data_IF_118445037079
#
_entry.id   IF_118445037079
#
_cell.length_a   1.000
_cell.length_b   1.000
_cell.length_c   1.000
_cell.angle_alpha   90.00
_cell.angle_beta   90.00
_cell.angle_gamma   90.00
#
_symmetry.space_group_name_H-M   'P 1'
#
loop_
_entity.id
_entity.type
_entity.pdbx_description
1 polymer ?
#
# COMPACT_ATOMS: atom_id res chain seq x y z
N UNK A 1 18.47 -13.38 0.38
CA UNK A 1 18.95 -13.09 0.06
C UNK A 1 17.69 -11.56 -0.75
N UNK A 2 18.69 -10.55 -0.99
CA UNK A 2 17.20 -9.46 -1.51
C UNK A 2 16.54 -9.65 -2.98
N UNK A 3 15.82 -8.82 -2.84
CA UNK A 3 14.78 -9.31 -3.51
C UNK A 3 15.05 -8.40 -4.89
N UNK A 4 15.67 -8.00 -4.97
CA UNK A 4 16.90 -6.67 -6.03
C UNK A 4 16.62 -7.78 -7.50
N UNK A 5 16.03 -7.50 -8.74
CA UNK A 5 16.43 -8.44 -9.68
C UNK A 5 17.38 -7.88 -10.57
N UNK A 6 18.57 -8.21 -10.68
CA UNK A 6 19.36 -7.32 -11.98
C UNK A 6 19.07 -7.47 -13.26
N UNK A 7 19.39 -6.92 -14.44
CA UNK A 7 19.46 -7.00 -15.57
C UNK A 7 20.29 -7.85 -16.25
N UNK A 8 19.77 -9.30 -16.98
CA UNK A 8 20.44 -9.98 -16.89
C UNK A 8 21.56 -9.98 -17.94
N UNK A 9 21.34 -8.86 -18.94
CA UNK A 9 22.10 -8.34 -19.98
C UNK A 9 23.63 -7.44 -19.86
N UNK A 10 23.21 -6.48 -18.61
CA UNK A 10 23.95 -5.44 -18.25
C UNK A 10 24.66 -5.67 -16.63
N UNK A 11 23.76 -7.12 -16.20
CA UNK A 11 24.79 -7.26 -14.57
C UNK A 11 24.36 -6.14 -13.61
N UNK A 12 23.21 -5.02 -14.04
CA UNK A 12 23.59 -3.87 -13.03
C UNK A 12 21.91 -4.08 -12.34
N UNK A 13 21.98 -3.33 -10.87
CA UNK A 13 20.31 -3.83 -10.06
C UNK A 13 19.59 -3.07 -10.96
N UNK A 14 17.80 -3.85 -11.32
CA UNK A 14 16.60 -3.13 -11.84
C UNK A 14 16.29 -1.96 -10.86
N UNK A 15 15.87 -0.53 -11.45
CA UNK A 15 15.69 0.31 -10.89
C UNK A 15 14.11 0.57 -10.91
N UNK A 16 13.25 0.87 -9.53
CA UNK A 16 12.00 0.60 -9.09
C UNK A 16 11.24 2.04 -9.13
N UNK A 17 10.54 2.70 -10.42
CA UNK A 17 9.55 3.84 -10.62
C UNK A 17 8.56 3.76 -9.63
N UNK A 18 8.44 4.68 -8.76
CA UNK A 18 7.55 5.14 -7.47
C UNK A 18 6.05 5.58 -8.55
N UNK A 19 6.01 6.51 -9.53
CA UNK A 19 4.95 6.66 -10.17
C UNK A 19 4.74 6.42 -11.38
N UNK A 20 3.23 6.51 -12.19
CA UNK A 20 3.54 5.95 -13.55
C UNK A 20 3.91 6.63 -14.13
N UNK A 21 4.59 6.19 -15.58
CA UNK A 21 5.69 6.80 -16.38
C UNK A 21 4.99 8.50 -17.07
N UNK A 22 3.32 8.47 -17.02
CA UNK A 22 2.30 9.72 -17.46
C UNK A 22 2.47 10.91 -15.82
N UNK A 23 2.52 10.23 -14.97
CA UNK A 23 2.69 11.09 -13.69
C UNK A 23 4.10 11.75 -13.31
N UNK A 24 4.76 11.05 -13.52
CA UNK A 24 6.51 11.33 -13.50
C UNK A 24 6.51 12.54 -14.24
N UNK A 25 5.82 12.46 -15.69
CA UNK A 25 6.07 13.10 -16.89
C UNK A 25 5.20 14.83 -16.46
N UNK A 26 3.61 14.27 -15.62
CA UNK A 26 3.40 15.90 -15.92
C UNK A 26 3.93 16.50 -14.63
N UNK A 27 4.62 15.63 -13.25
CA UNK A 27 5.41 16.34 -12.37
C UNK A 27 6.71 17.10 -13.11
N UNK A 28 7.29 16.71 -13.82
CA UNK A 28 8.65 17.52 -14.91
C UNK A 28 8.20 18.24 -15.49
N UNK A 29 7.15 18.14 -16.37
CA UNK A 29 6.61 18.87 -17.21
C UNK A 29 6.55 21.00 -16.10
N UNK A 30 6.08 20.58 -14.80
CA UNK A 30 6.40 21.42 -13.99
C UNK A 30 7.53 22.26 -13.59
N UNK A 31 8.28 21.73 -13.36
CA UNK A 31 9.70 22.09 -12.92
C UNK A 31 10.37 22.91 -13.56
N UNK A 32 10.37 22.58 -15.19
CA UNK A 32 12.00 23.43 -15.52
C UNK A 32 11.83 23.92 -17.10
N UNK A 33 12.21 25.06 -17.24
CA UNK A 33 12.45 25.63 -18.92
C UNK A 33 13.67 25.45 -19.58
N UNK A 34 14.54 24.13 -19.09
CA UNK A 34 15.86 23.70 -20.18
C UNK A 34 15.24 22.85 -21.15
N UNK A 35 14.16 23.00 -21.44
CA UNK A 35 13.84 22.35 -23.03
C UNK A 35 14.06 20.90 -23.45
N UNK A 36 14.25 19.98 -22.15
CA UNK A 36 14.49 18.56 -22.53
C UNK A 36 13.13 18.46 -22.89
N UNK A 37 12.46 17.22 -24.52
CA UNK A 37 11.45 17.04 -25.25
C UNK A 37 10.87 16.11 -24.72
N UNK A 38 9.49 15.73 -25.01
CA UNK A 38 8.72 14.80 -24.72
C UNK A 38 9.68 13.16 -25.08
N UNK A 39 9.71 13.21 -26.28
CA UNK A 39 10.40 12.01 -26.62
C UNK A 39 11.65 11.25 -25.96
N UNK A 40 12.63 12.51 -25.80
CA UNK A 40 13.89 12.31 -25.10
C UNK A 40 13.90 11.37 -23.67
N UNK A 41 12.57 12.20 -22.93
CA UNK A 41 12.43 11.67 -21.68
C UNK A 41 11.92 10.30 -21.62
N UNK A 42 10.76 10.02 -22.47
CA UNK A 42 10.23 8.72 -22.65
C UNK A 42 10.81 7.58 -23.17
N UNK A 43 12.04 7.99 -24.31
CA UNK A 43 12.93 7.15 -24.73
C UNK A 43 14.22 6.74 -23.77
N UNK A 44 14.36 7.42 -23.25
CA UNK A 44 15.07 7.51 -21.96
C UNK A 44 15.06 6.22 -20.72
N UNK A 45 13.35 6.55 -20.88
CA UNK A 45 12.69 5.64 -19.72
C UNK A 45 11.77 4.62 -20.35
N UNK A 46 12.03 4.00 -21.17
CA UNK A 46 11.78 2.88 -22.45
C UNK A 46 13.06 1.79 -22.82
N UNK A 47 14.70 2.46 -22.90
CA UNK A 47 15.58 2.16 -23.09
C UNK A 47 16.27 1.32 -21.99
N UNK A 48 15.89 1.59 -20.77
CA UNK A 48 16.91 1.09 -19.24
C UNK A 48 15.93 0.57 -18.40
N UNK A 49 16.71 0.42 -17.29
CA UNK A 49 15.87 -0.83 -16.39
C UNK A 49 15.46 -0.90 -15.02
N UNK A 50 14.13 0.26 -15.76
CA UNK A 50 13.04 0.77 -14.97
C UNK A 50 12.31 -0.11 -15.41
N UNK A 51 11.33 -0.36 -13.59
CA UNK A 51 10.13 -1.61 -13.34
C UNK A 51 9.23 -0.36 -12.93
N UNK A 52 7.74 -0.94 -13.34
CA UNK A 52 6.44 0.52 -12.46
C UNK A 52 6.41 0.33 -11.44
N UNK A 53 5.85 0.62 -10.32
CA UNK A 53 5.30 -0.05 -9.27
C UNK A 53 4.43 -0.09 -8.76
N UNK A 54 3.21 -0.66 -10.00
CA UNK A 54 2.10 -1.41 -9.55
C UNK A 54 2.37 -2.85 -9.05
N UNK A 55 3.41 -3.75 -9.47
CA UNK A 55 4.30 -4.45 -9.07
C UNK A 55 5.11 -4.80 -7.66
N UNK A 56 5.15 -3.56 -6.39
CA UNK A 56 5.72 -3.83 -5.91
C UNK A 56 5.13 -4.17 -4.66
N UNK A 57 3.70 -4.32 -5.08
CA UNK A 57 2.99 -5.20 -4.25
C UNK A 57 3.46 -6.07 -3.74
N UNK A 58 3.87 -7.18 -4.50
CA UNK A 58 4.77 -8.70 -4.78
C UNK A 58 5.96 -8.48 -3.98
N UNK A 59 6.82 -7.62 -3.61
CA UNK A 59 8.10 -7.41 -3.49
C UNK A 59 8.01 -6.88 -1.86
N UNK A 60 6.97 -6.54 -1.07
CA UNK A 60 7.11 -6.24 0.08
C UNK A 60 6.25 -7.72 0.60
N UNK A 61 7.04 -8.72 1.38
CA UNK A 61 6.85 -10.06 1.53
C UNK A 61 5.63 -9.68 1.99
N UNK A 62 5.12 -8.61 3.17
CA UNK A 62 4.21 -8.52 3.85
C UNK A 62 3.00 -8.01 3.10
N UNK A 63 3.03 -7.48 1.80
CA UNK A 63 2.08 -7.30 0.41
C UNK A 63 1.48 -7.83 0.36
N UNK A 64 2.53 -9.12 -0.48
CA UNK A 64 2.10 -10.58 -1.06
C UNK A 64 1.30 -11.19 -0.18
N UNK A 65 2.38 -11.53 0.97
CA UNK A 65 1.42 -12.54 2.08
C UNK A 65 0.37 -12.39 2.67
N UNK A 66 -0.18 -10.83 3.07
CA UNK A 66 -1.03 -10.33 3.49
C UNK A 66 -2.10 -9.61 2.99
N UNK A 67 -1.31 -9.01 1.87
CA UNK A 67 -2.61 -8.47 0.75
C UNK A 67 -3.43 -9.31 -0.47
N UNK A 68 -2.48 -10.19 -0.76
CA UNK A 68 -2.93 -11.45 -1.57
C UNK A 68 -3.65 -12.34 -1.31
N UNK A 69 -2.63 -13.34 -0.59
CA UNK A 69 -3.45 -14.93 -0.03
C UNK A 69 -4.06 -14.80 0.92
N UNK A 70 -4.32 -13.91 1.70
CA UNK A 70 -5.57 -13.40 2.90
C UNK A 70 -6.68 -13.29 1.47
N UNK A 71 -6.64 -12.67 1.07
CA UNK A 71 -7.98 -12.79 0.33
C UNK A 71 -8.28 -13.58 -0.69
N UNK A 72 -7.40 -14.16 -1.48
CA UNK A 72 -7.81 -15.50 -1.88
C UNK A 72 -8.19 -16.74 -0.98
N UNK A 73 -7.62 -16.88 0.12
CA UNK A 73 -8.30 -17.69 0.58
C UNK A 73 -9.65 -16.89 1.25
N UNK A 74 -9.69 -15.50 1.34
CA UNK A 74 -11.18 -15.26 1.76
C UNK A 74 -12.16 -15.40 0.15
N UNK A 75 -11.95 -15.47 -0.62
CA UNK A 75 -12.35 -15.78 -2.19
C UNK A 75 -12.65 -17.17 -2.00
N UNK A 76 -11.76 -18.19 -1.98
CA UNK A 76 -11.81 -19.68 -1.82
C UNK A 76 -13.33 -19.75 -0.85
N UNK A 77 -12.86 -19.38 0.50
CA UNK A 77 -13.75 -20.04 1.75
C UNK A 77 -15.24 -18.86 0.95
N UNK A 78 -15.54 -18.03 0.53
CA UNK A 78 -16.79 -17.74 0.06
C UNK A 78 -17.47 -18.71 -1.17
N UNK A 79 -16.50 -18.73 -2.06
CA UNK A 79 -16.75 -20.07 -3.26
C UNK A 79 -16.94 -21.40 -2.73
N UNK A 80 -16.57 -21.95 -1.53
CA UNK A 80 -16.59 -23.30 -1.46
C UNK A 80 -17.77 -23.35 -0.17
N UNK A 81 -18.21 -22.42 0.73
CA UNK A 81 -18.98 -22.10 1.80
C UNK A 81 -20.61 -21.43 1.69
N UNK A 82 -20.23 -20.79 0.86
CA UNK A 82 -21.21 -19.93 0.53
C UNK A 82 -22.09 -19.74 -0.84
N UNK A 83 -23.49 -19.98 -0.75
CA UNK A 83 -24.14 -21.02 -1.99
C UNK A 83 -24.36 -19.41 -2.78
N UNK A 84 -24.68 -19.75 -3.64
CA UNK A 84 -24.43 -18.28 -5.03
C UNK A 84 -25.64 -17.37 -4.70
N UNK A 85 -26.19 -17.05 -3.92
CA UNK A 85 -27.15 -15.98 -3.15
C UNK A 85 -26.71 -14.88 -3.02
N UNK A 86 -25.47 -14.82 -2.61
CA UNK A 86 -24.21 -13.85 -1.91
C UNK A 86 -23.58 -13.08 -2.92
N UNK A 87 -24.26 -12.31 -3.58
CA UNK A 87 -23.27 -11.58 -4.79
C UNK A 87 -22.74 -10.64 -4.20
N UNK A 88 -23.91 -10.12 -2.71
CA UNK A 88 -23.17 -9.24 -1.81
C UNK A 88 -21.94 -9.46 -1.42
N UNK A 89 -21.79 -10.51 -0.27
CA UNK A 89 -20.63 -10.73 -0.07
C UNK A 89 -19.21 -10.73 -0.88
N UNK A 90 -19.53 -11.39 -1.96
CA UNK A 90 -18.16 -11.15 -3.03
C UNK A 90 -17.77 -9.83 -3.47
N UNK A 91 -18.46 -8.95 -4.08
CA UNK A 91 -18.30 -7.76 -4.31
C UNK A 91 -18.10 -6.78 -3.33
N UNK A 92 -18.22 -6.91 -1.67
CA UNK A 92 -17.48 -6.70 -0.28
C UNK A 92 -16.43 -7.02 -0.28
N UNK A 93 -16.16 -8.04 -0.39
CA UNK A 93 -14.51 -8.92 -0.53
C UNK A 93 -13.69 -8.11 -1.04
N UNK A 94 -13.99 -8.02 -2.97
CA UNK A 94 -13.76 -7.70 -4.07
C UNK A 94 -13.13 -5.85 -3.66
N UNK A 95 -14.28 -5.05 -3.41
CA UNK A 95 -14.27 -3.96 -3.11
C UNK A 95 -13.27 -3.52 -1.58
N UNK A 96 -13.27 -4.06 -0.11
CA UNK A 96 -12.29 -4.28 0.45
C UNK A 96 -11.08 -4.28 -0.18
N UNK A 97 -11.28 -5.38 -0.70
CA UNK A 97 -9.34 -6.18 -1.14
C UNK A 97 -9.01 -4.66 -2.03
N UNK A 98 -10.14 -3.96 -3.23
CA UNK A 98 -8.94 -3.12 -3.96
C UNK A 98 -9.01 -2.03 -2.60
N UNK A 99 -9.59 -1.50 -1.84
CA UNK A 99 -8.99 -0.21 -0.42
C UNK A 99 -8.00 -0.84 0.54
N UNK A 100 -8.21 -1.97 1.09
CA UNK A 100 -6.78 -2.15 1.65
C UNK A 100 -5.44 -1.96 1.01
N UNK A 101 -5.46 -3.04 -0.80
CA UNK A 101 -4.25 -3.05 -1.07
C UNK A 101 -4.27 -1.44 -1.97
N UNK A 102 -4.57 -0.66 -1.86
CA UNK A 102 -4.53 0.61 -2.69
C UNK A 102 -5.09 2.04 -2.58
N UNK A 103 -6.28 1.80 -1.55
CA UNK A 103 -7.21 3.40 -1.18
C UNK A 103 -6.66 3.65 0.10
N UNK A 104 -6.26 2.49 0.71
CA UNK A 104 -6.08 3.05 2.34
C UNK A 104 -4.98 3.96 2.52
N UNK A 105 -4.14 3.83 1.89
CA UNK A 105 -2.57 4.16 2.05
C UNK A 105 -3.29 5.55 1.30
N UNK A 106 -3.67 6.45 0.54
CA UNK A 106 -4.31 8.10 -0.09
C UNK A 106 -5.03 8.22 0.86
N UNK A 107 -5.31 8.03 2.10
CA UNK A 107 -6.16 8.88 3.24
C UNK A 107 -5.22 8.90 4.50
N UNK A 108 -4.14 8.62 4.00
CA UNK A 108 -3.01 8.75 5.01
C UNK A 108 -2.20 9.75 4.46
N UNK A 109 -2.38 11.10 5.76
CA UNK A 109 -1.78 12.93 5.31
C UNK A 109 -0.30 13.15 6.31
N UNK A 110 0.33 13.26 5.60
CA UNK A 110 2.10 13.62 6.39
C UNK A 110 2.23 14.99 5.96
N UNK A 111 2.75 15.97 6.38
CA UNK A 111 2.74 17.54 6.10
C UNK A 111 3.95 17.38 5.06
N UNK A 112 4.12 18.56 4.79
CA UNK A 112 4.82 19.12 3.42
C UNK A 112 6.19 19.45 4.38
N UNK A 113 6.22 19.34 5.58
CA UNK A 113 7.50 19.33 6.73
C UNK A 113 7.48 17.98 7.05
N UNK A 114 7.35 16.87 6.41
CA UNK A 114 7.16 15.20 6.93
C UNK A 114 6.68 15.17 8.12
N UNK A 115 5.95 16.06 9.16
CA UNK A 115 5.42 15.78 10.35
C UNK A 115 4.37 14.56 9.98
N UNK A 116 4.01 13.67 10.03
CA UNK A 116 2.56 12.63 10.43
C UNK A 116 0.91 13.78 10.78
N UNK A 117 0.13 14.09 10.07
CA UNK A 117 -0.77 14.58 10.66
C UNK A 117 -1.84 14.05 10.88
N UNK A 118 -2.75 14.30 12.27
CA UNK A 118 -3.99 14.06 12.87
C UNK A 118 -4.93 13.95 11.70
N UNK A 119 -5.87 12.99 11.88
CA UNK A 119 -7.19 12.67 11.62
C UNK A 119 -7.93 12.26 11.81
N UNK A 120 -9.37 13.01 11.68
CA UNK A 120 -10.73 12.82 12.94
C UNK A 120 -10.94 11.00 12.78
N UNK A 121 -10.42 10.16 11.68
CA UNK A 121 -10.64 9.53 11.89
C UNK A 121 -9.54 8.92 12.47
N UNK A 122 -9.64 7.11 13.15
CA UNK A 122 -8.82 7.15 13.85
C UNK A 122 -7.78 6.07 12.95
N UNK A 123 -8.79 5.16 11.98
CA UNK A 123 -8.11 4.45 10.90
C UNK A 123 -6.92 5.22 10.20
N UNK A 124 -7.39 6.23 10.16
CA UNK A 124 -6.56 7.13 9.13
C UNK A 124 -5.57 8.30 10.19
N UNK A 125 -5.39 7.81 11.27
CA UNK A 125 -4.77 8.88 11.89
C UNK A 125 -3.13 8.43 12.11
N UNK A 126 -2.19 8.88 11.23
CA UNK A 126 -0.47 8.17 11.00
C UNK A 126 -0.45 8.55 13.03
N UNK A 127 -0.54 9.59 13.39
CA UNK A 127 0.07 9.74 14.71
C UNK A 127 -0.67 9.08 15.34
N UNK A 128 -1.64 8.38 15.82
CA UNK A 128 -2.61 7.09 16.58
C UNK A 128 -1.70 6.07 15.65
N UNK A 129 -1.48 5.44 14.98
CA UNK A 129 -0.91 4.36 14.23
C UNK A 129 0.73 4.58 14.84
N UNK A 130 1.27 5.30 15.35
CA UNK A 130 3.04 5.27 16.07
C UNK A 130 2.39 5.93 17.49
N UNK A 131 1.39 5.39 18.68
CA UNK A 131 1.13 6.00 19.58
C UNK A 131 1.57 7.21 20.35
N UNK A 132 0.60 8.44 19.55
CA UNK A 132 1.62 9.66 19.20
C UNK A 132 0.39 11.03 19.28
N UNK A 133 -0.97 10.33 19.62
CA UNK A 133 -1.97 11.06 19.32
C UNK A 133 -2.91 11.18 20.00
N UNK A 134 -2.72 11.99 20.83
CA UNK A 134 -4.31 12.33 22.25
C UNK A 134 -5.40 13.25 21.55
N UNK A 135 -5.39 12.86 20.55
CA UNK A 135 -6.72 13.83 19.76
C UNK A 135 -7.76 12.80 19.79
N UNK A 136 -9.08 13.58 19.93
CA UNK A 136 -10.32 12.31 19.73
C UNK A 136 -10.43 12.51 18.27
N UNK A 137 -11.26 11.24 17.77
CA UNK A 137 -11.09 10.77 16.68
C UNK A 137 -12.74 10.32 16.57
N UNK A 138 -13.53 11.40 15.90
CA UNK A 138 -15.04 11.26 16.02
C UNK A 138 -15.55 10.31 14.92
N UNK A 139 -14.40 10.25 13.98
CA UNK A 139 -14.95 9.85 12.55
C UNK A 139 -14.98 8.44 12.04
N UNK A 140 -15.65 7.76 11.56
CA UNK A 140 -15.39 5.95 11.30
C UNK A 140 -15.46 6.61 9.44
N UNK A 141 -14.50 5.88 8.84
CA UNK A 141 -14.25 5.82 7.51
C UNK A 141 -14.99 4.36 6.94
N UNK A 142 -16.05 5.12 6.19
CA UNK A 142 -16.77 3.72 5.84
C UNK A 142 -16.17 2.72 4.80
N UNK A 143 -14.91 3.10 4.03
CA UNK A 143 -14.28 2.22 3.26
C UNK A 143 -13.43 1.42 4.58
N UNK A 144 -13.08 1.70 5.45
CA UNK A 144 -12.29 1.02 6.53
C UNK A 144 -13.39 -0.11 6.95
N UNK A 145 -14.64 0.71 7.48
CA UNK A 145 -15.80 -0.25 7.99
C UNK A 145 -16.30 -1.23 7.39
N UNK A 146 -16.20 -0.70 5.99
CA UNK A 146 -16.23 -2.20 4.65
C UNK A 146 -15.79 -3.69 5.39
N UNK A 147 -14.52 -3.31 5.83
CA UNK A 147 -13.51 -4.67 5.82
C UNK A 147 -14.41 -5.61 7.42
N UNK A 148 -14.62 -4.83 8.65
CA UNK A 148 -14.84 -4.86 9.44
C UNK A 148 -16.52 -5.57 8.96
N UNK A 149 -17.27 -5.04 8.24
CA UNK A 149 -18.52 -5.38 7.79
C UNK A 149 -18.70 -6.97 7.32
N UNK A 150 -17.63 -6.60 6.22
CA UNK A 150 -17.17 -7.86 5.26
C UNK A 150 -17.32 -9.18 6.39
N UNK A 151 -16.02 -9.48 7.62
CA UNK A 151 -15.80 -10.39 8.59
C UNK A 151 -16.56 -10.60 9.35
N UNK A 152 -18.20 -9.51 9.74
CA UNK A 152 -19.17 -9.70 10.46
C UNK A 152 -20.13 -10.88 9.61
N UNK A 153 -20.65 -10.01 8.25
CA UNK A 153 -21.43 -11.10 7.49
C UNK A 153 -20.52 -12.17 7.22
N UNK A 154 -19.25 -12.59 6.80
CA UNK A 154 -19.14 -14.26 7.01
C UNK A 154 -19.31 -14.85 8.03
N UNK A 155 -18.88 -14.68 9.31
CA UNK A 155 -19.15 -14.99 10.10
C UNK A 155 -20.88 -15.60 10.85
N UNK A 156 -22.05 -14.82 10.42
CA UNK A 156 -23.27 -14.49 10.08
C UNK A 156 -23.54 -16.05 8.90
N UNK A 157 -22.57 -16.02 7.71
CA UNK A 157 -22.99 -16.82 7.24
C UNK A 157 -22.00 -18.38 6.58
N UNK A 158 -20.98 -18.90 7.48
CA UNK A 158 -20.00 -19.70 7.56
C UNK A 158 -20.36 -20.68 8.69
N UNK A 159 -19.91 -22.00 8.77
CA UNK A 159 -19.99 -22.56 10.21
C UNK A 159 -18.74 -21.88 11.20
N UNK A 160 -19.36 -22.36 12.19
CA UNK A 160 -18.31 -22.30 13.62
C UNK A 160 -17.08 -22.41 13.25
N UNK A 161 -16.80 -23.32 12.97
CA UNK A 161 -15.32 -24.02 12.44
C UNK A 161 -14.84 -22.93 11.62
N UNK A 162 -14.87 -22.31 11.08
CA UNK A 162 -14.11 -21.10 10.03
C UNK A 162 -13.92 -19.96 11.14
N UNK A 163 -14.44 -19.74 12.13
CA UNK A 163 -14.85 -18.37 13.01
C UNK A 163 -13.06 -17.82 13.08
N UNK A 164 -12.44 -19.22 13.57
CA UNK A 164 -10.99 -18.73 14.23
C UNK A 164 -9.97 -18.41 12.84
N UNK A 165 -10.14 -19.00 11.79
CA UNK A 165 -9.40 -18.52 10.29
C UNK A 165 -9.93 -17.13 9.97
N UNK A 166 -11.41 -16.79 9.85
CA UNK A 166 -11.72 -15.36 9.93
C UNK A 166 -11.32 -14.29 11.08
N UNK A 167 -11.27 -14.84 12.28
CA UNK A 167 -10.14 -13.94 12.79
C UNK A 167 -9.04 -13.54 12.80
N UNK A 168 -7.94 -14.41 12.15
CA UNK A 168 -7.13 -14.80 12.00
C UNK A 168 -6.43 -13.58 10.53
N UNK A 169 -7.55 -13.71 9.81
CA UNK A 169 -7.28 -13.37 8.39
C UNK A 169 -7.83 -11.69 8.34
N UNK A 170 -8.88 -11.31 9.60
CA UNK A 170 -9.06 -9.76 9.70
C UNK A 170 -7.57 -9.44 10.58
N UNK A 171 -7.17 -10.15 11.51
CA UNK A 171 -5.87 -9.24 11.98
C UNK A 171 -4.90 -8.90 11.29
N UNK A 172 -4.45 -10.25 10.07
CA UNK A 172 -3.75 -10.00 9.23
C UNK A 172 -3.74 -8.66 8.10
N UNK A 173 -5.05 -8.40 7.72
CA UNK A 173 -5.68 -7.51 6.90
C UNK A 173 -5.29 -6.36 7.95
N UNK A 174 -5.35 -5.92 9.22
CA UNK A 174 -5.35 -5.19 10.09
C UNK A 174 -4.09 -4.93 9.99
N UNK A 175 -3.26 -5.43 9.85
CA UNK A 175 -1.68 -5.40 10.28
C UNK A 175 -1.27 -5.20 8.95
N UNK A 176 -1.27 -5.52 7.86
CA UNK A 176 -1.54 -5.02 6.25
C UNK A 176 -1.75 -3.66 6.95
N UNK A 177 -3.02 -2.86 6.87
CA UNK A 177 -3.45 -1.43 6.90
C UNK A 177 -2.52 -0.80 8.01
N UNK A 178 -1.48 -1.37 8.97
CA UNK A 178 -0.71 -0.93 10.19
C UNK A 178 0.83 -0.96 8.77
N UNK A 179 0.91 -1.67 8.26
CA UNK A 179 2.35 -1.83 7.54
C UNK A 179 2.15 -0.67 6.37
N UNK A 180 1.11 -0.82 5.79
CA UNK A 180 0.58 0.38 4.63
C UNK A 180 0.72 2.20 5.70
N UNK A 181 0.47 2.02 6.68
CA UNK A 181 0.62 3.37 7.64
C UNK A 181 2.36 3.74 7.64
N UNK A 182 2.58 2.65 8.36
CA UNK A 182 4.30 2.55 8.68
C UNK A 182 4.91 3.25 7.51
N UNK A 183 4.99 2.54 6.14
CA UNK A 183 5.37 2.40 4.77
C UNK A 183 4.93 4.22 4.49
N UNK A 184 3.92 4.67 4.64
CA UNK A 184 3.69 6.26 3.83
C UNK A 184 4.31 7.00 4.48
N UNK A 185 4.26 6.89 6.17
CA UNK A 185 5.18 7.34 7.11
C UNK A 185 6.32 7.67 6.26
N UNK A 186 7.43 6.40 6.28
CA UNK A 186 8.86 6.42 6.10
C UNK A 186 8.97 6.97 5.04
N UNK A 187 8.24 6.81 4.11
CA UNK A 187 8.01 6.91 2.83
C UNK A 187 8.70 8.56 2.67
N UNK A 188 7.68 9.44 3.43
CA UNK A 188 7.54 10.94 3.47
C UNK A 188 8.89 11.25 4.21
N UNK A 189 9.41 10.50 5.10
CA UNK A 189 10.84 11.26 5.86
C UNK A 189 12.10 10.86 4.89
N UNK A 190 11.88 9.93 3.70
CA UNK A 190 13.05 9.50 2.75
C UNK A 190 14.21 11.22 2.68
N UNK A 191 12.96 12.02 1.96
CA UNK A 191 13.80 13.11 1.41
C UNK A 191 14.45 14.39 2.35
N UNK A 192 13.88 14.26 3.48
CA UNK A 192 14.81 14.64 4.77
C UNK A 192 15.56 13.88 5.24
N UNK A 193 16.03 12.42 4.97
CA UNK A 193 16.92 11.77 6.04
C UNK A 193 17.70 11.49 4.83
N UNK A 194 17.53 11.85 3.69
CA UNK A 194 18.63 12.39 2.28
C UNK A 194 19.46 13.28 2.32
N UNK A 195 18.65 14.25 2.72
CA UNK A 195 19.44 15.87 2.68
C UNK A 195 20.29 15.62 4.21
N UNK A 196 20.40 15.05 5.32
CA UNK A 196 20.84 15.08 6.29
C UNK A 196 21.99 14.29 5.99
N UNK A 197 22.09 13.70 5.22
CA UNK A 197 23.56 12.33 4.87
C UNK A 197 24.33 13.23 4.71
N UNK A 198 25.81 13.03 5.23
CA UNK A 198 27.22 13.48 4.96
C UNK A 198 28.06 13.13 3.95
N UNK A 199 29.18 13.54 3.50
CA UNK A 199 30.26 12.70 2.47
C UNK A 199 30.33 10.94 2.92
N UNK A 200 30.18 10.73 4.32
CA UNK A 200 30.46 8.99 4.55
C UNK A 200 28.90 8.53 4.95
N UNK A 201 28.26 9.47 4.82
CA UNK A 201 26.42 8.87 5.40
C UNK A 201 25.66 7.47 4.83
N UNK A 202 25.32 6.69 4.86
CA UNK A 202 24.71 5.50 4.54
C UNK A 202 23.26 5.54 5.12
N UNK A 203 22.48 5.27 3.96
CA UNK A 203 21.06 4.85 4.55
C UNK A 203 20.95 4.17 3.92
N UNK A 204 20.21 2.76 5.00
CA UNK A 204 19.55 1.57 4.35
C UNK A 204 18.12 1.57 4.35
N UNK A 205 17.73 1.74 2.78
CA UNK A 205 16.35 1.20 2.37
C UNK A 205 15.76 -0.16 2.58
N UNK A 206 14.90 -0.44 3.25
CA UNK A 206 14.14 -1.79 3.77
C UNK A 206 12.82 -1.43 3.11
N UNK A 207 12.22 -2.34 2.39
CA UNK A 207 11.13 -2.64 2.02
C UNK A 207 10.01 -3.13 3.13
#
# INVERSE_FOLDING_TARGET
MSSYKTDNSIGLPILYLQDHKKALWNKFHKKYPNGMQRTTFMTQLEGSRFVYKETLGSLCTTCNELGYKVFENIESLINTQIKNNMLKVRNDARDGSKFVRKGFATNLKVSPIEVALHSPCISHCLQQAFDNCNLDHPEICKDCDKLFTLFSNLKENVDSEFHESLIEYQNQLIYLMAHHARKTYLNAQLDVELAQLDMNGALLIVD
#
